data_IF_247873793698
#
_entry.id   IF_247873793698
#
_cell.length_a   1.000
_cell.length_b   1.000
_cell.length_c   1.000
_cell.angle_alpha   90.00
_cell.angle_beta   90.00
_cell.angle_gamma   90.00
#
_symmetry.space_group_name_H-M   'P 1'
#
loop_
_entity.id
_entity.type
_entity.pdbx_description
1 polymer ?
#
# COMPACT_ATOMS: atom_id res chain seq x y z
N UNK A 1 -18.12 12.03 0.89
CA UNK A 1 -17.90 13.27 0.37
C UNK A 1 -16.17 13.43 -0.17
N UNK A 2 -15.72 13.16 -1.58
CA UNK A 2 -14.53 13.08 -1.83
C UNK A 2 -14.17 14.59 -2.19
N UNK A 3 -13.52 15.19 -0.94
CA UNK A 3 -13.31 16.37 -1.31
C UNK A 3 -11.93 16.92 -2.34
N UNK A 4 -12.95 17.03 -3.33
CA UNK A 4 -12.24 18.36 -4.55
C UNK A 4 -12.77 19.32 -4.92
N UNK A 5 -14.28 19.09 -4.93
CA UNK A 5 -14.76 20.46 -5.84
C UNK A 5 -15.85 20.84 -4.80
N UNK A 6 -15.53 21.93 -4.94
CA UNK A 6 -16.81 22.43 -4.08
C UNK A 6 -17.79 23.34 -5.50
N UNK A 7 -19.24 23.09 -4.55
CA UNK A 7 -20.05 24.03 -6.24
C UNK A 7 -20.56 24.96 -5.33
N UNK A 8 -21.03 26.06 -5.86
CA UNK A 8 -21.48 27.40 -5.67
C UNK A 8 -22.40 27.65 -4.85
N UNK A 9 -23.32 26.50 -5.59
CA UNK A 9 -24.50 26.40 -4.17
C UNK A 9 -24.92 25.46 -4.29
N UNK A 10 -25.89 24.69 -3.06
CA UNK A 10 -26.28 23.24 -2.99
C UNK A 10 -27.40 22.60 -4.08
N UNK A 11 -28.11 23.67 -4.98
CA UNK A 11 -28.72 23.21 -5.91
C UNK A 11 -28.29 22.39 -7.21
N UNK A 12 -29.35 21.32 -7.46
CA UNK A 12 -29.42 20.91 -8.59
C UNK A 12 -29.83 21.61 -10.00
N UNK A 13 -29.21 21.90 -11.14
CA UNK A 13 -27.97 21.15 -11.05
C UNK A 13 -26.45 21.86 -10.44
N UNK A 14 -25.71 21.29 -9.85
CA UNK A 14 -24.74 21.73 -9.08
C UNK A 14 -23.73 22.06 -10.24
N UNK A 15 -23.47 23.68 -9.71
CA UNK A 15 -22.63 24.94 -10.54
C UNK A 15 -21.22 24.95 -9.82
N UNK A 16 -20.13 24.71 -10.88
CA UNK A 16 -18.72 24.92 -10.43
C UNK A 16 -18.17 25.85 -10.51
N UNK A 17 -16.80 26.78 -9.88
CA UNK A 17 -16.62 27.75 -10.16
C UNK A 17 -15.66 27.33 -11.32
N UNK A 18 -15.43 27.46 -12.04
CA UNK A 18 -14.41 27.40 -13.50
C UNK A 18 -12.83 27.33 -12.96
N UNK A 19 -12.69 28.28 -12.30
CA UNK A 19 -11.27 28.63 -11.46
C UNK A 19 -10.87 27.56 -10.66
N UNK A 20 -12.07 26.67 -10.37
CA UNK A 20 -11.48 25.93 -9.42
C UNK A 20 -11.82 23.84 -9.76
N UNK A 21 -12.54 24.20 -10.96
CA UNK A 21 -12.26 23.32 -11.79
C UNK A 21 -10.84 22.97 -12.29
N UNK A 22 -10.80 24.18 -13.20
CA UNK A 22 -9.67 24.11 -14.13
C UNK A 22 -7.94 23.45 -12.88
N UNK A 23 -8.14 24.05 -11.62
CA UNK A 23 -7.29 23.58 -10.75
C UNK A 23 -7.28 22.91 -9.93
N UNK A 24 -8.29 21.75 -9.92
CA UNK A 24 -8.97 20.40 -9.88
C UNK A 24 -8.19 19.57 -10.40
N UNK A 25 -8.57 19.83 -11.73
CA UNK A 25 -8.15 18.93 -13.18
C UNK A 25 -6.12 18.95 -13.59
N UNK A 26 -6.23 20.44 -12.99
CA UNK A 26 -4.50 20.41 -13.39
C UNK A 26 -3.79 19.88 -12.07
N UNK A 27 -4.15 19.43 -11.23
CA UNK A 27 -3.86 18.70 -9.88
C UNK A 27 -3.98 17.23 -10.05
N UNK A 28 -5.33 17.00 -10.50
CA UNK A 28 -5.54 15.46 -11.17
C UNK A 28 -4.95 14.92 -12.10
N UNK A 29 -4.11 16.06 -13.26
CA UNK A 29 -3.65 14.96 -14.22
C UNK A 29 -2.02 15.76 -14.33
N UNK A 30 -1.60 16.19 -12.74
CA UNK A 30 -0.21 15.61 -13.05
C UNK A 30 0.49 14.54 -13.08
N UNK A 31 1.17 14.87 -14.20
CA UNK A 31 2.27 13.85 -15.21
C UNK A 31 3.19 13.30 -13.74
N UNK A 32 3.50 11.83 -14.10
CA UNK A 32 4.20 11.10 -13.34
C UNK A 32 5.75 11.08 -13.00
N UNK A 33 6.17 11.57 -11.87
CA UNK A 33 7.77 11.81 -11.59
C UNK A 33 8.32 10.62 -11.27
N UNK A 34 9.74 10.64 -12.10
CA UNK A 34 10.82 9.79 -11.77
C UNK A 34 10.55 9.47 -9.67
N UNK A 35 10.60 8.38 -9.64
CA UNK A 35 11.09 8.56 -8.13
C UNK A 35 13.12 8.04 -8.07
N UNK A 36 13.62 9.15 -7.00
CA UNK A 36 14.49 9.08 -6.89
C UNK A 36 15.20 8.09 -5.93
N UNK A 37 16.28 7.96 -5.10
CA UNK A 37 16.45 7.39 -3.89
C UNK A 37 15.76 7.35 -2.80
N UNK A 38 15.41 6.26 -2.01
CA UNK A 38 14.58 6.50 -0.94
C UNK A 38 13.28 7.19 -0.66
N UNK A 39 12.91 7.27 -2.65
CA UNK A 39 11.32 7.58 -2.81
C UNK A 39 10.61 6.19 -3.23
N UNK A 40 9.55 6.45 -2.51
CA UNK A 40 8.41 5.65 -3.34
C UNK A 40 6.78 6.78 -4.00
N UNK A 41 6.92 5.87 -4.71
CA UNK A 41 5.82 7.11 -5.21
C UNK A 41 4.21 6.97 -4.85
N UNK A 42 3.70 8.28 -4.39
CA UNK A 42 2.27 7.98 -3.95
C UNK A 42 1.25 7.96 -5.25
N UNK A 43 0.07 7.28 -5.39
CA UNK A 43 -0.78 7.22 -6.19
C UNK A 43 -1.81 8.07 -5.67
N UNK A 44 -2.02 8.37 -4.76
CA UNK A 44 -2.58 9.14 -3.78
C UNK A 44 -2.51 10.78 -3.73
N UNK A 45 -1.24 11.23 -3.95
CA UNK A 45 -0.89 12.33 -3.98
C UNK A 45 0.39 12.93 -5.13
N UNK A 46 -0.05 11.56 -6.40
CA UNK A 46 0.73 11.92 -7.44
C UNK A 46 2.35 12.40 -7.53
N UNK A 47 3.05 12.04 -6.55
CA UNK A 47 4.55 12.49 -5.85
C UNK A 47 5.21 11.49 -5.69
N UNK A 48 6.15 11.44 -6.10
CA UNK A 48 7.31 11.08 -5.33
C UNK A 48 7.86 11.18 -3.62
N UNK A 49 7.32 10.45 -2.94
CA UNK A 49 7.80 11.11 -1.49
C UNK A 49 8.45 9.60 -0.96
N UNK A 50 9.56 10.46 0.48
CA UNK A 50 10.12 9.63 1.14
C UNK A 50 9.04 9.02 2.55
N UNK A 51 8.98 7.39 2.62
CA UNK A 51 8.31 7.26 3.52
C UNK A 51 8.48 7.51 5.10
N UNK A 52 7.20 7.89 5.64
CA UNK A 52 7.15 8.39 7.17
C UNK A 52 8.40 8.19 8.27
N UNK A 53 9.14 9.10 8.81
CA UNK A 53 9.90 8.18 9.49
C UNK A 53 11.45 7.84 8.90
N UNK A 54 11.17 7.75 7.29
CA UNK A 54 12.23 7.18 6.89
C UNK A 54 12.52 5.33 7.60
N UNK A 55 11.07 5.29 7.53
CA UNK A 55 11.25 3.44 7.76
C UNK A 55 10.00 2.51 6.63
N UNK A 56 10.88 1.62 6.50
CA UNK A 56 9.75 0.93 5.28
C UNK A 56 10.13 -0.60 5.59
N UNK A 57 8.65 -1.22 5.27
CA UNK A 57 8.46 -2.68 5.57
C UNK A 57 8.89 -3.45 4.19
N UNK A 58 9.95 -4.40 3.82
CA UNK A 58 10.30 -4.83 3.03
C UNK A 58 9.73 -6.71 3.36
N UNK A 59 8.00 -6.53 1.94
CA UNK A 59 7.38 -8.20 1.73
C UNK A 59 8.12 -8.72 0.77
N UNK A 60 8.47 -10.18 1.03
CA UNK A 60 9.37 -10.92 -0.56
C UNK A 60 8.13 -11.51 -1.01
N UNK A 61 8.08 -11.65 -2.27
CA UNK A 61 6.80 -12.36 -2.86
C UNK A 61 7.67 -12.90 -3.98
N UNK A 62 9.07 -13.06 -3.96
CA UNK A 62 9.78 -14.18 -4.34
C UNK A 62 10.89 -13.98 -3.66
N UNK A 63 11.84 -15.43 -4.20
CA UNK A 63 13.26 -15.21 -4.04
C UNK A 63 13.76 -14.57 -4.24
N UNK A 64 13.57 -13.84 -5.34
CA UNK A 64 14.51 -12.41 -5.74
C UNK A 64 13.56 -10.95 -5.96
N UNK A 65 12.80 -10.81 -5.87
CA UNK A 65 12.01 -9.56 -5.54
C UNK A 65 10.58 -9.11 -4.09
N UNK A 66 10.25 -8.49 -3.76
CA UNK A 66 8.72 -8.36 -2.73
C UNK A 66 8.69 -6.44 -3.26
N UNK A 67 8.56 -6.72 -2.34
CA UNK A 67 7.46 -5.47 -2.22
C UNK A 67 7.88 -4.40 -0.70
N UNK A 68 9.01 -2.92 -1.49
CA UNK A 68 8.99 -2.31 -0.18
C UNK A 68 7.57 -1.74 0.02
N UNK A 69 7.52 -1.53 1.31
CA UNK A 69 5.91 -0.70 1.93
C UNK A 69 6.31 0.64 2.87
N UNK A 70 5.93 1.52 2.98
CA UNK A 70 5.64 2.61 3.65
C UNK A 70 4.43 3.30 3.81
N UNK A 71 4.50 4.52 4.70
CA UNK A 71 3.15 5.56 4.33
C UNK A 71 3.84 6.60 4.11
N UNK A 72 2.61 7.21 3.51
CA UNK A 72 3.22 8.59 2.78
C UNK A 72 2.84 9.96 4.01
N UNK A 73 3.94 10.55 4.11
CA UNK A 73 4.08 11.46 5.29
C UNK A 73 2.58 12.55 5.46
N UNK A 74 2.03 12.91 3.98
CA UNK A 74 1.18 13.87 3.62
C UNK A 74 -0.08 13.40 3.81
N UNK A 75 -0.20 11.92 3.01
CA UNK A 75 -1.69 11.67 3.13
C UNK A 75 -2.12 10.29 4.28
N UNK A 76 -1.03 10.38 4.65
CA UNK A 76 -1.08 8.87 5.46
C UNK A 76 -1.55 7.71 5.03
N UNK A 77 -1.39 7.02 3.96
CA UNK A 77 -1.62 5.92 3.08
C UNK A 77 -0.51 5.23 2.68
N UNK A 78 -0.78 3.83 2.90
CA UNK A 78 -0.14 2.72 2.46
C UNK A 78 1.08 3.24 0.84
N UNK A 79 2.06 3.25 0.89
CA UNK A 79 2.85 3.72 -0.41
C UNK A 79 3.57 2.40 -0.44
N UNK A 80 3.81 1.68 -1.85
CA UNK A 80 4.27 0.60 -2.23
C UNK A 80 5.12 0.62 -3.20
N UNK A 81 6.24 -0.06 -3.50
CA UNK A 81 6.89 -0.89 -4.60
C UNK A 81 7.40 -1.65 -4.73
N UNK A 82 7.44 -2.35 -5.88
CA UNK A 82 7.90 -3.46 -6.39
C UNK A 82 9.34 -3.55 -6.92
N UNK A 83 10.34 -4.29 -5.56
CA UNK A 83 11.68 -4.17 -6.19
C UNK A 83 12.54 -5.42 -5.97
N UNK A 84 13.73 -5.76 -7.17
CA UNK A 84 14.47 -6.56 -6.49
C UNK A 84 15.22 -6.94 -4.89
N UNK A 85 15.39 -8.22 -4.50
CA UNK A 85 16.27 -7.92 -3.18
C UNK A 85 17.32 -7.34 -3.38
N UNK A 86 18.15 -7.81 -4.54
CA UNK A 86 19.51 -7.25 -3.93
C UNK A 86 19.89 -5.66 -4.30
N UNK A 87 18.82 -4.68 -5.25
CA UNK A 87 18.46 -3.01 -5.35
C UNK A 87 18.22 -2.58 -4.08
N UNK A 88 17.69 -3.24 -2.77
CA UNK A 88 17.02 -2.62 -2.00
C UNK A 88 18.26 -1.92 -1.20
N UNK A 89 19.68 -2.28 -1.02
CA UNK A 89 20.56 -1.43 -0.32
C UNK A 89 21.10 -0.52 -1.44
N UNK A 90 20.88 -0.63 -2.02
CA UNK A 90 21.69 0.68 -2.99
C UNK A 90 20.34 1.95 -3.46
N UNK A 91 18.97 1.15 -3.67
CA UNK A 91 17.94 2.50 -4.13
C UNK A 91 17.39 3.32 -2.31
N UNK A 92 17.27 2.21 -1.53
CA UNK A 92 16.71 2.65 -0.23
C UNK A 92 17.80 2.64 1.05
N UNK A 93 19.03 3.03 0.61
CA UNK A 93 20.22 3.03 1.61
C UNK A 93 20.09 4.34 2.87
N UNK A 94 19.24 5.37 2.41
CA UNK A 94 18.63 6.37 3.46
C UNK A 94 17.34 5.87 4.27
N UNK A 95 16.82 4.37 3.84
CA UNK A 95 15.69 3.73 4.73
C UNK A 95 16.08 3.09 5.83
N UNK A 96 15.71 3.00 7.00
CA UNK A 96 15.58 1.61 7.60
C UNK A 96 14.49 1.04 7.26
N UNK A 97 15.29 -0.09 6.29
CA UNK A 97 14.25 -1.22 6.05
C UNK A 97 14.20 -2.28 7.24
N UNK A 98 12.74 -2.87 7.41
CA UNK A 98 12.74 -3.62 8.11
C UNK A 98 12.19 -5.25 7.23
N UNK A 99 13.00 -6.08 6.96
CA UNK A 99 12.76 -7.46 6.71
C UNK A 99 11.07 -8.48 7.33
N UNK A 100 10.07 -8.56 6.65
CA UNK A 100 9.08 -9.39 7.35
C UNK A 100 9.41 -10.71 6.52
N UNK A 101 9.15 -11.87 7.38
CA UNK A 101 9.63 -13.35 6.70
C UNK A 101 8.18 -13.39 6.03
N UNK A 102 8.17 -13.99 4.74
CA UNK A 102 7.10 -14.38 3.83
C UNK A 102 6.56 -16.00 5.05
N UNK A 103 5.22 -15.89 5.06
CA UNK A 103 4.45 -17.17 6.38
C UNK A 103 5.72 -17.44 6.90
N UNK A 104 5.67 -17.31 8.27
CA UNK A 104 5.21 -18.59 9.26
C UNK A 104 3.90 -18.59 9.16
N UNK A 105 3.69 -20.13 8.66
CA UNK A 105 1.96 -20.16 8.76
C UNK A 105 1.42 -20.46 10.41
N UNK A 106 0.29 -19.37 10.70
CA UNK A 106 0.28 -19.81 12.34
C UNK A 106 -0.92 -20.49 12.66
N UNK A 107 -0.86 -21.88 11.82
CA UNK A 107 -1.66 -23.29 12.05
C UNK A 107 -0.25 -24.32 12.06
N UNK A 108 -0.07 -24.37 13.52
CA UNK A 108 0.47 -26.14 13.75
C UNK A 108 -0.48 -26.08 14.88
N UNK A 109 -0.71 -27.31 14.62
CA UNK A 109 -1.98 -28.32 15.31
C UNK A 109 -3.55 -27.98 15.03
N UNK A 110 -4.42 -28.47 14.75
CA UNK A 110 -5.26 -28.97 14.96
C UNK A 110 -5.44 -30.46 14.03
N UNK A 111 -5.28 -31.93 14.65
CA UNK A 111 -5.81 -32.78 14.37
C UNK A 111 -6.99 -33.05 14.37
N UNK A 112 -8.38 -33.31 13.33
CA UNK A 112 -9.25 -33.41 13.86
C UNK A 112 -8.96 -35.35 14.32
N UNK A 113 -9.61 -34.66 15.88
CA UNK A 113 -10.28 -36.65 16.58
C UNK A 113 -11.16 -36.68 15.51
N UNK A 114 -10.63 -37.87 14.98
CA UNK A 114 -11.26 -38.90 14.67
C UNK A 114 -12.08 -39.22 15.68
N UNK A 115 -13.16 -39.03 16.74
CA UNK A 115 -13.78 -40.21 17.41
C UNK A 115 -14.30 -41.14 16.42
N UNK A 116 -13.97 -42.38 16.21
CA UNK A 116 -14.39 -43.30 15.87
C UNK A 116 -15.66 -43.73 16.74
N UNK A 117 -16.79 -43.51 16.29
CA UNK A 117 -17.86 -44.52 17.26
C UNK A 117 -17.54 -46.04 17.57
N UNK A 118 -17.48 -46.44 18.40
CA UNK A 118 -17.58 -48.02 19.10
C UNK A 118 -19.19 -48.01 19.03
N UNK A 119 -19.51 -49.00 19.10
CA UNK A 119 -20.62 -50.07 19.25
C UNK A 119 -21.28 -50.79 17.98
N UNK A 120 -21.96 -51.32 17.74
CA UNK A 120 -21.90 -52.87 18.42
C UNK A 120 -22.29 -54.18 17.41
N UNK A 121 -21.78 -55.24 17.22
CA UNK A 121 -22.52 -56.18 17.04
C UNK A 121 -23.02 -56.95 17.80
N UNK A 122 -24.45 -57.65 17.13
CA UNK A 122 -25.19 -58.79 17.61
C UNK A 122 -26.56 -57.86 17.68
N UNK A 123 -27.22 -58.28 17.02
CA UNK A 123 -28.36 -60.38 16.92
C UNK A 123 -29.01 -60.41 15.71
#
# INVERSE_FOLDING_TARGET
MKKGLRPIDERRPYLFAGGDVRKFLKDHNKPRQPTGFGEIFCVACKRPTEPAGAVADFFPLSPTNGNIVGRCPKCSRRIFQRIRKNEIARKFSNLTVRYEDADVPVCAEAEPLRTEPSDEEGS
#
